data_IF_902138101880
#
_entry.id   IF_902138101880
#
_cell.length_a   1.000
_cell.length_b   1.000
_cell.length_c   1.000
_cell.angle_alpha   90.00
_cell.angle_beta   90.00
_cell.angle_gamma   90.00
#
_symmetry.space_group_name_H-M   'P 1'
#
loop_
_entity.id
_entity.type
_entity.pdbx_description
1 polymer ?
#
# COMPACT_ATOMS: atom_id res chain seq x y z
N UNK A 1 0.52 8.15 -19.57
CA UNK A 1 -0.65 8.67 -18.42
C UNK A 1 -0.73 10.56 -18.37
N UNK A 2 -1.58 11.13 -18.36
CA UNK A 2 -1.18 12.41 -17.63
C UNK A 2 -1.57 12.96 -15.84
N UNK A 3 -0.91 13.48 -15.49
CA UNK A 3 -0.78 14.29 -14.18
C UNK A 3 -2.21 13.38 -13.67
N UNK A 4 -3.33 13.75 -14.23
CA UNK A 4 -4.84 14.07 -13.35
C UNK A 4 -4.48 12.16 -13.39
N UNK A 5 -4.46 11.33 -14.80
CA UNK A 5 -4.44 9.77 -14.51
C UNK A 5 -3.74 9.52 -13.71
N UNK A 6 -2.73 10.08 -13.16
CA UNK A 6 -1.38 9.09 -12.45
C UNK A 6 -2.17 9.34 -10.86
N UNK A 7 -2.12 10.62 -10.70
CA UNK A 7 -2.51 11.16 -9.37
C UNK A 7 -4.52 10.18 -8.69
N UNK A 8 -5.34 10.11 -10.07
CA UNK A 8 -6.26 8.55 -9.74
C UNK A 8 -5.70 7.50 -9.70
N UNK A 9 -4.93 6.78 -10.06
CA UNK A 9 -4.41 5.38 -10.46
C UNK A 9 -4.03 5.27 -8.98
N UNK A 10 -3.17 6.57 -8.28
CA UNK A 10 -2.01 6.49 -7.15
C UNK A 10 -3.11 6.40 -6.04
N UNK A 11 -4.27 7.42 -6.12
CA UNK A 11 -5.58 6.92 -5.01
C UNK A 11 -5.96 6.03 -4.90
N UNK A 12 -6.16 5.23 -6.20
CA UNK A 12 -6.81 3.56 -6.27
C UNK A 12 -6.21 2.84 -5.26
N UNK A 13 -4.60 2.86 -6.10
CA UNK A 13 -3.90 1.54 -5.45
C UNK A 13 -4.15 2.40 -3.94
N UNK A 14 -3.83 3.37 -3.24
CA UNK A 14 -3.38 3.48 -1.64
C UNK A 14 -4.87 3.23 -0.92
N UNK A 15 -5.92 3.60 -1.35
CA UNK A 15 -7.35 2.71 -1.37
C UNK A 15 -7.45 1.10 -0.98
N UNK A 16 -7.19 0.71 -2.16
CA UNK A 16 -6.81 -0.56 -2.41
C UNK A 16 -6.27 -1.39 -1.17
N UNK A 17 -5.19 -0.62 -1.04
CA UNK A 17 -4.42 -1.15 -0.05
C UNK A 17 -4.99 -0.88 1.28
N UNK A 18 -5.71 -0.19 1.18
CA UNK A 18 -6.06 -0.31 2.83
C UNK A 18 -7.25 -1.11 2.97
N UNK A 19 -7.96 -1.10 1.84
CA UNK A 19 -9.03 -2.06 2.20
C UNK A 19 -8.59 -3.70 2.07
N UNK A 20 -7.26 -3.95 1.39
CA UNK A 20 -7.01 -5.17 1.33
C UNK A 20 -6.74 -5.57 3.14
N UNK A 21 -5.75 -4.75 3.58
CA UNK A 21 -5.22 -4.64 4.51
C UNK A 21 -6.23 -4.59 6.09
N UNK A 22 -7.16 -3.54 6.34
CA UNK A 22 -8.22 -3.65 6.60
C UNK A 22 -9.19 -5.16 7.19
N UNK A 23 -9.59 -5.82 5.68
CA UNK A 23 -9.87 -7.01 5.80
C UNK A 23 -8.76 -8.05 6.02
N UNK A 24 -7.46 -8.37 6.20
CA UNK A 24 -6.77 -8.71 6.62
C UNK A 24 -6.88 -9.19 8.09
N UNK A 25 -6.70 -7.64 8.65
CA UNK A 25 -7.02 -7.03 10.22
C UNK A 25 -7.94 -8.23 10.62
N UNK A 26 -9.62 -7.64 9.79
CA UNK A 26 -10.58 -8.28 10.11
C UNK A 26 -10.62 -9.44 10.79
N UNK A 27 -9.96 -10.43 9.54
CA UNK A 27 -10.29 -11.79 9.75
C UNK A 27 -8.90 -12.06 10.68
N UNK A 28 -7.69 -11.06 11.24
CA UNK A 28 -6.94 -11.86 12.13
C UNK A 28 -7.39 -12.20 12.84
N UNK A 29 -8.70 -10.74 13.78
CA UNK A 29 -9.05 -10.97 14.91
C UNK A 29 -10.36 -12.15 14.90
N UNK A 30 -10.95 -11.93 14.18
CA UNK A 30 -12.34 -12.23 14.45
C UNK A 30 -12.25 -14.03 13.84
N UNK A 31 -11.87 -14.37 12.41
CA UNK A 31 -11.87 -15.63 12.24
C UNK A 31 -10.06 -16.46 11.74
N UNK A 32 -9.54 -16.19 12.45
CA UNK A 32 -8.20 -16.19 12.97
C UNK A 32 -7.64 -17.10 12.14
N UNK A 33 -8.06 -17.77 10.95
CA UNK A 33 -7.67 -18.67 9.76
C UNK A 33 -7.82 -18.35 8.35
N UNK A 34 -8.46 -17.00 8.25
CA UNK A 34 -8.88 -16.63 6.56
C UNK A 34 -8.06 -15.31 6.41
N UNK A 35 -7.27 -14.69 7.15
CA UNK A 35 -6.24 -13.61 7.03
C UNK A 35 -4.94 -13.86 6.17
N UNK A 36 -4.71 -14.77 5.85
CA UNK A 36 -3.53 -14.89 4.93
C UNK A 36 -3.86 -14.55 3.43
N UNK A 37 -5.13 -15.11 2.75
CA UNK A 37 -4.83 -14.38 1.45
C UNK A 37 -5.04 -13.41 1.61
N UNK A 38 -5.59 -12.35 2.18
CA UNK A 38 -5.71 -10.61 2.09
C UNK A 38 -4.12 -10.65 2.42
N UNK A 39 -3.10 -11.04 3.33
CA UNK A 39 -2.16 -10.80 2.87
C UNK A 39 -1.42 -11.32 1.70
N UNK A 40 -1.47 -12.11 1.26
CA UNK A 40 -0.92 -12.09 -0.25
C UNK A 40 -1.32 -11.59 -1.21
N UNK A 41 -2.85 -11.20 -1.49
CA UNK A 41 -3.17 -10.54 -2.05
C UNK A 41 -2.73 -8.67 -2.49
N UNK A 42 -2.65 -8.58 -1.16
CA UNK A 42 -2.03 -7.23 -0.72
C UNK A 42 -0.19 -7.11 -1.05
N UNK A 43 0.35 -8.38 -0.77
CA UNK A 43 1.71 -8.52 -1.20
C UNK A 43 1.75 -8.46 -2.68
N UNK A 44 1.15 -9.35 -3.61
CA UNK A 44 0.70 -9.26 -4.56
C UNK A 44 0.80 -7.82 -5.36
N UNK A 45 -0.18 -6.97 -4.88
CA UNK A 45 -0.79 -5.36 -5.07
C UNK A 45 1.27 -4.57 -5.15
N UNK A 46 1.18 -4.16 -3.96
CA UNK A 46 2.48 -3.93 -3.70
C UNK A 46 3.13 -3.91 -4.81
N UNK A 47 3.64 -5.92 -4.95
CA UNK A 47 4.71 -5.78 -5.98
C UNK A 47 4.05 -5.54 -7.89
N UNK A 48 2.90 -5.35 -8.13
CA UNK A 48 2.09 -5.54 -9.10
C UNK A 48 2.84 -3.44 -9.20
N UNK A 49 2.16 -2.87 -7.97
CA UNK A 49 2.88 -1.51 -8.34
C UNK A 49 4.05 -1.17 -8.55
N UNK A 50 5.20 -1.81 -7.28
CA UNK A 50 6.54 -1.64 -7.93
C UNK A 50 7.27 -1.60 -9.00
N UNK A 51 6.27 -2.40 -9.83
CA UNK A 51 6.87 -2.77 -11.43
C UNK A 51 6.33 -1.57 -12.05
N UNK A 52 4.84 -1.34 -11.82
CA UNK A 52 4.52 0.34 -12.17
C UNK A 52 5.16 1.45 -12.14
N UNK A 53 5.47 1.78 -10.65
CA UNK A 53 6.19 2.38 -10.44
C UNK A 53 7.60 2.95 -11.10
N UNK A 54 8.14 1.99 -11.14
CA UNK A 54 9.65 1.65 -11.96
C UNK A 54 9.64 1.82 -13.47
N UNK A 55 8.32 1.17 -14.46
CA UNK A 55 8.09 1.80 -15.33
C UNK A 55 7.74 3.51 -15.92
N UNK A 56 7.38 4.04 -14.83
CA UNK A 56 6.52 5.11 -14.77
C UNK A 56 7.72 6.50 -14.13
N UNK A 57 9.12 6.23 -13.72
CA UNK A 57 9.80 6.63 -12.78
C UNK A 57 10.24 8.50 -12.93
N UNK A 58 9.84 8.71 -14.52
CA UNK A 58 10.49 9.89 -15.12
C UNK A 58 9.44 10.73 -14.88
N UNK A 59 8.34 10.66 -14.80
CA UNK A 59 7.23 11.02 -14.20
C UNK A 59 6.80 10.73 -12.60
N UNK A 60 7.23 10.17 -12.37
CA UNK A 60 6.83 9.94 -10.71
C UNK A 60 8.23 10.97 -9.81
N UNK A 61 9.32 11.47 -10.57
CA UNK A 61 10.14 11.68 -10.13
C UNK A 61 10.12 13.64 -9.88
N UNK A 62 8.85 13.95 -10.62
CA UNK A 62 8.40 15.34 -10.93
C UNK A 62 8.13 16.35 -10.09
N UNK A 63 7.50 15.70 -8.82
CA UNK A 63 7.17 16.11 -7.20
C UNK A 63 7.19 15.49 -6.26
N UNK A 64 7.80 15.82 -5.77
CA UNK A 64 7.58 15.43 -4.09
C UNK A 64 7.09 14.76 -3.50
N UNK A 65 5.57 15.28 -3.66
CA UNK A 65 4.15 14.35 -3.20
C UNK A 65 4.43 12.78 -4.15
N UNK A 66 5.06 12.45 -5.41
CA UNK A 66 4.62 11.18 -6.01
C UNK A 66 6.52 10.76 -5.75
N UNK A 67 7.02 11.62 -5.61
CA UNK A 67 8.58 10.94 -4.76
C UNK A 67 8.17 10.37 -3.77
N UNK A 68 7.29 10.22 -2.88
CA UNK A 68 7.34 10.56 -1.56
C UNK A 68 6.30 8.87 -1.52
N UNK A 69 5.26 9.04 -2.62
CA UNK A 69 4.46 7.49 -3.49
C UNK A 69 5.47 6.27 -3.30
N UNK A 70 6.41 7.17 -4.45
CA UNK A 70 7.20 5.82 -5.15
C UNK A 70 7.99 5.61 -3.69
N UNK A 71 8.81 6.19 -3.20
CA UNK A 71 9.12 5.56 -1.48
C UNK A 71 8.54 5.26 -0.67
N UNK A 72 7.54 5.06 -0.85
CA UNK A 72 6.22 4.62 0.40
C UNK A 72 6.41 2.67 -0.43
N UNK A 73 5.80 2.81 -1.70
CA UNK A 73 5.92 1.40 -2.12
C UNK A 73 7.24 0.74 -2.35
N UNK A 74 8.13 1.20 -2.61
CA UNK A 74 9.52 0.66 -2.10
C UNK A 74 9.43 0.06 -0.89
N UNK A 75 8.86 0.87 0.38
CA UNK A 75 9.46 0.41 1.44
C UNK A 75 8.57 -0.74 1.75
N UNK A 76 6.95 -0.86 1.68
CA UNK A 76 5.90 -1.86 1.54
C UNK A 76 6.52 -2.95 0.53
N UNK A 77 7.28 -2.89 -0.53
CA UNK A 77 7.72 -3.67 -1.43
C UNK A 77 9.13 -4.61 -0.65
N UNK A 78 10.06 -3.83 0.22
CA UNK A 78 10.87 -4.72 0.90
C UNK A 78 10.84 -5.10 2.36
N UNK A 79 9.38 -4.96 2.58
CA UNK A 79 9.40 -5.33 3.79
C UNK A 79 8.06 -5.96 4.01
N UNK A 80 7.34 -7.48 2.96
CA UNK A 80 6.48 -7.62 3.00
C UNK A 80 6.01 -8.40 4.10
N UNK A 81 4.41 -7.98 4.39
CA UNK A 81 3.47 -8.71 5.63
C UNK A 81 3.97 -10.23 5.27
N UNK A 82 4.34 -10.80 6.40
CA UNK A 82 4.86 -12.35 6.21
C UNK A 82 3.58 -12.76 7.55
N UNK A 83 2.98 -13.87 7.25
CA UNK A 83 2.24 -14.68 8.38
C UNK A 83 3.16 -15.38 9.79
N UNK A 84 2.98 -13.75 10.60
CA UNK A 84 3.94 -14.18 11.88
C UNK A 84 3.06 -14.80 12.70
N UNK A 85 3.08 -15.06 14.22
CA UNK A 85 2.26 -14.99 14.91
C UNK A 85 0.67 -14.20 15.05
N UNK A 86 -0.29 -14.18 15.31
CA UNK A 86 -1.55 -13.35 15.06
C UNK A 86 -1.26 -11.92 15.76
N UNK A 87 -0.97 -12.13 16.79
CA UNK A 87 -0.78 -10.57 17.83
C UNK A 87 0.53 -9.70 16.95
N UNK A 88 1.73 -10.54 16.61
CA UNK A 88 2.74 -9.70 15.45
C UNK A 88 2.28 -9.21 14.35
N UNK A 89 1.05 -9.87 13.73
CA UNK A 89 0.51 -9.99 11.81
C UNK A 89 -0.23 -8.26 12.16
N UNK A 90 -1.15 -7.80 13.47
CA UNK A 90 -1.72 -6.91 13.47
C UNK A 90 -1.22 -5.84 13.50
N UNK A 91 0.34 -5.64 14.53
CA UNK A 91 0.96 -4.66 14.81
C UNK A 91 1.24 -4.09 13.45
N UNK A 92 1.78 -5.80 12.87
CA UNK A 92 2.41 -5.32 11.36
C UNK A 92 1.37 -4.57 10.11
N UNK A 93 0.24 -4.85 10.72
CA UNK A 93 -0.99 -4.32 9.45
C UNK A 93 -0.96 -2.86 9.86
N UNK A 94 -1.16 -2.59 10.83
CA UNK A 94 -1.52 -1.43 11.40
C UNK A 94 -0.27 -0.18 11.41
N UNK A 95 0.74 -0.74 11.53
CA UNK A 95 2.05 0.22 11.17
C UNK A 95 1.91 0.69 9.65
N UNK A 96 1.45 -0.35 8.81
CA UNK A 96 1.29 -0.42 7.35
C UNK A 96 0.66 0.61 6.74
N UNK A 97 -0.41 0.55 7.88
CA UNK A 97 -1.79 1.15 7.70
C UNK A 97 -1.45 2.52 7.71
N UNK A 98 -0.85 2.79 8.30
CA UNK A 98 -0.89 4.01 8.72
C UNK A 98 0.37 5.27 7.74
N UNK A 99 0.80 4.07 7.43
CA UNK A 99 1.93 4.78 6.82
C UNK A 99 1.18 5.15 5.15
N UNK A 100 0.73 4.17 4.75
CA UNK A 100 -0.63 4.10 3.17
C UNK A 100 -1.42 5.43 3.48
N UNK A 101 -1.94 5.36 4.65
CA UNK A 101 -2.99 6.41 5.08
C UNK A 101 -2.02 7.83 5.01
N UNK A 102 -1.35 8.34 5.35
CA UNK A 102 -0.04 9.53 6.05
C UNK A 102 0.08 10.13 4.52
N UNK A 103 0.10 8.76 3.36
CA UNK A 103 0.38 9.35 2.13
C UNK A 103 -0.69 9.42 1.27
N UNK A 104 -1.94 8.28 1.80
CA UNK A 104 -3.25 8.95 1.05
C UNK A 104 -3.56 10.42 1.17
N UNK A 105 -3.59 10.84 2.19
CA UNK A 105 -4.10 12.52 3.43
C UNK A 105 -2.72 13.60 2.24
N UNK A 106 -1.32 13.51 2.37
CA UNK A 106 -0.27 13.74 1.46
C UNK A 106 -1.03 13.79 -0.15
N UNK A 107 -1.37 13.28 -0.48
CA UNK A 107 -1.71 13.25 -2.15
C UNK A 107 -3.07 14.46 -2.05
N UNK A 108 -3.81 13.78 -1.14
CA UNK A 108 -5.14 14.54 -1.50
C UNK A 108 -5.19 16.17 -1.38
N UNK A 109 -3.88 16.24 -0.21
CA UNK A 109 -3.93 18.25 0.14
C UNK A 109 -2.94 18.66 -1.32
N UNK A 110 -2.18 17.98 -1.92
CA UNK A 110 -1.69 18.35 -3.13
C UNK A 110 -2.25 18.06 -4.44
N UNK A 111 -3.03 17.84 -4.66
CA UNK A 111 -4.24 17.88 -5.53
C UNK A 111 -5.15 19.47 -5.49
#
# INVERSE_FOLDING_TARGET
>A
MNYLEISLHIEQQLVKLLSLSENAKYYALIHHNKFESFIDDFNLTVNQEMKWAMSHQLLLNSNDTLVSYCQLIRRLNDSPLLTLNQGHIIYYINTQQTLIHRQLLKHKQAL
#
